data_IF_756849417145
#
_entry.id   IF_756849417145
#
_cell.length_a   1.000
_cell.length_b   1.000
_cell.length_c   1.000
_cell.angle_alpha   90.00
_cell.angle_beta   90.00
_cell.angle_gamma   90.00
#
_symmetry.space_group_name_H-M   'P 1'
#
loop_
_entity.id
_entity.type
_entity.pdbx_description
1 polymer ?
#
# COMPACT_ATOMS: atom_id res chain seq x y z
N UNK A 1 11.72 44.35 14.85
CA UNK A 1 11.41 43.45 13.75
C UNK A 1 11.24 42.08 14.12
N UNK A 2 10.21 41.48 14.48
CA UNK A 2 9.92 40.05 15.14
C UNK A 2 9.57 39.43 13.61
N UNK A 3 10.41 38.64 13.19
CA UNK A 3 10.46 37.80 12.13
C UNK A 3 9.54 36.34 12.69
N UNK A 4 7.93 36.80 12.65
CA UNK A 4 6.95 35.52 12.26
C UNK A 4 7.44 34.18 12.17
N UNK A 5 7.95 33.57 13.07
CA UNK A 5 7.74 32.20 12.40
C UNK A 5 7.06 31.56 11.82
N UNK A 6 6.93 31.89 10.78
CA UNK A 6 5.70 30.70 10.53
C UNK A 6 5.93 29.23 11.09
N UNK A 7 5.42 28.38 12.07
CA UNK A 7 5.11 27.74 12.42
C UNK A 7 4.02 27.21 11.26
N UNK A 8 4.00 26.72 10.23
CA UNK A 8 3.41 25.66 9.71
C UNK A 8 3.94 24.41 10.28
N UNK A 9 3.28 23.99 11.63
CA UNK A 9 3.20 22.49 12.01
C UNK A 9 3.26 21.81 10.72
N UNK A 10 4.11 21.16 10.27
CA UNK A 10 4.01 20.25 9.52
C UNK A 10 3.10 18.73 10.43
N UNK A 11 1.59 19.01 9.50
CA UNK A 11 0.79 18.26 9.97
C UNK A 11 1.05 17.26 10.18
N UNK A 12 1.37 16.34 11.37
CA UNK A 12 1.97 15.12 11.46
C UNK A 12 0.89 14.03 10.40
N UNK A 13 1.68 13.39 9.31
CA UNK A 13 0.99 12.45 8.84
C UNK A 13 0.02 11.16 9.52
N UNK A 14 -1.54 11.32 9.47
CA UNK A 14 -2.04 10.39 10.47
C UNK A 14 -2.47 9.09 9.57
N UNK A 15 -3.16 7.65 10.19
CA UNK A 15 -3.64 6.80 9.41
C UNK A 15 -4.44 7.24 8.22
N UNK A 16 -5.34 7.60 8.69
CA UNK A 16 -6.43 8.20 7.49
C UNK A 16 -5.31 9.21 6.53
N UNK A 17 -4.70 9.48 6.35
CA UNK A 17 -4.27 10.47 5.69
C UNK A 17 -3.66 9.62 4.48
N UNK A 18 -2.92 8.62 5.24
CA UNK A 18 -1.85 6.98 4.74
C UNK A 18 -2.97 6.43 3.85
N UNK A 19 -4.06 6.06 4.47
CA UNK A 19 -5.15 5.18 4.07
C UNK A 19 -5.89 6.24 2.78
N UNK A 20 -5.86 7.96 2.77
CA UNK A 20 -6.36 8.28 1.40
C UNK A 20 -5.66 8.14 0.39
N UNK A 21 -3.79 8.30 0.86
CA UNK A 21 -3.27 8.10 -0.78
C UNK A 21 -3.18 6.74 -0.48
N UNK A 22 -3.22 5.41 -0.35
CA UNK A 22 -3.32 4.47 -1.04
C UNK A 22 -4.83 4.17 -1.42
N UNK A 23 -6.22 5.26 -0.91
CA UNK A 23 -7.69 4.48 -2.22
C UNK A 23 -7.23 5.91 -3.50
N UNK A 24 -6.37 6.71 -3.50
CA UNK A 24 -6.29 7.54 -4.28
C UNK A 24 -5.00 6.55 -5.40
N UNK A 25 -4.62 5.89 -5.05
CA UNK A 25 -3.59 4.56 -5.60
C UNK A 25 -4.20 4.07 -6.13
N UNK A 26 -5.59 3.16 -5.16
CA UNK A 26 -6.50 1.71 -5.69
C UNK A 26 -7.22 2.36 -7.16
N UNK A 27 -7.55 3.45 -6.54
CA UNK A 27 -8.72 4.57 -7.82
C UNK A 27 -7.80 4.39 -9.06
N UNK A 28 -6.30 4.56 -9.09
CA UNK A 28 -6.12 4.51 -10.11
C UNK A 28 -5.49 2.82 -11.11
N UNK A 29 -5.32 2.60 -10.21
CA UNK A 29 -5.18 1.25 -10.62
C UNK A 29 -6.52 0.52 -11.14
N UNK A 30 -7.70 0.54 -10.27
CA UNK A 30 -9.03 0.02 -11.12
C UNK A 30 -9.11 0.88 -12.02
N UNK A 31 -9.24 1.87 -12.71
CA UNK A 31 -9.36 2.58 -13.85
C UNK A 31 -8.51 1.76 -14.84
N UNK A 32 -7.09 1.20 -14.50
CA UNK A 32 -6.50 0.51 -15.83
C UNK A 32 -7.04 -1.00 -15.51
N UNK A 33 -6.79 -1.42 -14.66
CA UNK A 33 -7.25 -3.16 -13.88
C UNK A 33 -8.10 -3.54 -15.04
N UNK A 34 -8.21 -5.29 -15.43
CA UNK A 34 -9.20 -5.59 -15.73
C UNK A 34 -10.42 -5.38 -14.74
N UNK A 35 -11.64 -5.86 -15.41
CA UNK A 35 -13.00 -5.77 -15.03
C UNK A 35 -12.69 -7.19 -14.07
N UNK A 36 -12.56 -8.46 -14.40
CA UNK A 36 -12.29 -9.52 -13.66
C UNK A 36 -10.54 -9.61 -13.12
N UNK A 37 -10.66 -10.11 -11.36
CA UNK A 37 -9.22 -10.33 -11.25
C UNK A 37 -8.72 -11.90 -11.69
N UNK A 38 -10.07 -12.85 -12.48
CA UNK A 38 -9.38 -13.98 -12.79
C UNK A 38 -9.88 -14.03 -14.52
N UNK A 39 -9.11 -14.80 -15.07
CA UNK A 39 -7.34 -15.59 -15.29
C UNK A 39 -6.94 -13.63 -14.60
N UNK A 40 -5.68 -14.46 -13.95
CA UNK A 40 -5.09 -12.98 -13.33
C UNK A 40 -3.95 -12.78 -14.29
N UNK A 41 -3.49 -11.18 -14.91
CA UNK A 41 -3.14 -10.61 -15.86
C UNK A 41 -1.82 -11.15 -15.91
N UNK A 42 -1.26 -10.38 -16.92
CA UNK A 42 0.25 -11.49 -17.38
C UNK A 42 1.01 -10.76 -16.78
N UNK A 43 2.53 -11.19 -16.32
CA UNK A 43 3.12 -10.00 -14.99
C UNK A 43 3.11 -8.72 -15.70
N UNK A 44 4.09 -8.84 -17.10
CA UNK A 44 4.25 -7.29 -17.47
C UNK A 44 2.85 -6.54 -17.25
N UNK A 45 1.73 -6.65 -17.40
CA UNK A 45 0.70 -6.09 -16.77
C UNK A 45 0.89 -5.45 -15.64
N UNK A 46 0.88 -6.74 -14.99
CA UNK A 46 1.07 -6.16 -12.99
C UNK A 46 2.37 -5.28 -12.94
N UNK A 47 3.17 -5.72 -13.35
CA UNK A 47 4.17 -4.76 -13.07
C UNK A 47 3.80 -3.41 -13.86
N UNK A 48 3.23 -3.26 -14.65
CA UNK A 48 3.03 -2.05 -15.21
C UNK A 48 2.00 -1.02 -14.10
N UNK A 49 1.00 -1.94 -13.77
CA UNK A 49 -0.37 -1.78 -13.07
C UNK A 49 0.41 -1.25 -11.58
N UNK A 50 1.03 -1.75 -11.48
CA UNK A 50 1.81 -1.89 -10.21
C UNK A 50 2.73 -0.67 -10.00
N UNK A 51 3.71 -0.24 -10.82
CA UNK A 51 4.29 0.93 -10.88
C UNK A 51 3.07 2.44 -10.84
N UNK A 52 2.12 2.38 -11.93
CA UNK A 52 1.22 3.11 -11.69
C UNK A 52 0.52 3.61 -10.61
N UNK A 53 -0.19 2.48 -9.78
CA UNK A 53 -0.55 2.71 -8.36
C UNK A 53 0.68 3.33 -7.22
N UNK A 54 1.92 2.89 -7.12
CA UNK A 54 3.26 3.85 -6.65
C UNK A 54 3.55 5.17 -7.34
N UNK A 55 2.95 5.51 -8.39
CA UNK A 55 3.61 6.43 -9.21
C UNK A 55 2.36 7.62 -8.70
N UNK A 56 0.87 7.15 -8.58
CA UNK A 56 -0.20 7.75 -8.74
C UNK A 56 -0.17 8.01 -6.59
N UNK A 57 0.36 7.52 -5.94
CA UNK A 57 0.81 7.71 -4.27
C UNK A 57 1.56 8.64 -4.33
N UNK A 58 3.01 8.23 -5.20
CA UNK A 58 3.91 9.21 -4.80
C UNK A 58 3.67 10.63 -5.34
N UNK A 59 2.98 11.09 -6.39
CA UNK A 59 2.64 12.20 -7.20
C UNK A 59 1.68 13.23 -5.39
N UNK A 60 1.11 12.31 -5.15
CA UNK A 60 0.38 12.88 -3.86
C UNK A 60 1.15 13.04 -2.76
N UNK A 61 1.41 12.28 -2.41
CA UNK A 61 2.59 12.05 -1.28
C UNK A 61 3.86 13.12 -0.78
N UNK A 62 4.43 12.95 -2.16
CA UNK A 62 5.60 14.05 -2.35
C UNK A 62 6.07 14.92 -3.31
N UNK A 63 6.33 16.32 -2.45
CA UNK A 63 6.63 17.47 -3.02
C UNK A 63 7.49 17.69 -4.11
N UNK A 64 8.40 16.32 -4.42
CA UNK A 64 9.87 16.61 -5.13
C UNK A 64 9.28 15.72 -6.54
N UNK A 65 9.63 16.48 -7.57
CA UNK A 65 9.39 15.65 -9.13
C UNK A 65 10.25 14.64 -9.01
N UNK A 66 11.29 14.44 -8.71
CA UNK A 66 12.56 13.32 -8.64
C UNK A 66 11.62 12.12 -7.86
N UNK A 67 11.36 12.25 -6.58
CA UNK A 67 10.29 11.49 -5.59
C UNK A 67 9.04 10.89 -6.46
N UNK A 68 8.55 11.12 -7.16
CA UNK A 68 7.64 10.86 -7.96
C UNK A 68 7.51 9.59 -8.96
N UNK A 69 8.59 8.95 -9.29
CA UNK A 69 8.88 8.35 -10.48
C UNK A 69 9.74 7.24 -10.08
N UNK A 70 9.26 5.74 -10.21
CA UNK A 70 9.45 4.35 -9.60
C UNK A 70 10.32 3.87 -11.22
N UNK A 71 11.96 3.96 -11.11
CA UNK A 71 12.30 4.14 -12.04
C UNK A 71 13.98 3.23 -11.87
N UNK A 72 13.97 3.09 -10.58
CA UNK A 72 15.29 2.13 -10.22
C UNK A 72 14.65 1.89 -8.81
N UNK A 73 15.89 0.87 -8.32
CA UNK A 73 15.80 -0.15 -6.93
C UNK A 73 15.63 0.43 -5.79
N UNK A 74 16.24 1.58 -5.79
CA UNK A 74 16.03 2.66 -4.25
C UNK A 74 14.58 3.41 -4.55
N UNK A 75 14.02 4.26 -5.49
CA UNK A 75 12.85 4.40 -5.60
C UNK A 75 11.91 3.52 -5.46
N UNK A 76 11.70 2.63 -5.96
CA UNK A 76 11.22 1.17 -6.10
C UNK A 76 10.79 0.97 -3.99
N UNK A 77 11.99 0.39 -3.71
CA UNK A 77 12.02 0.43 -2.48
C UNK A 77 10.95 1.31 -1.53
N UNK A 78 11.67 2.62 -1.52
CA UNK A 78 10.97 3.52 -0.53
C UNK A 78 9.58 3.59 -1.33
N UNK A 79 9.33 4.06 -2.11
CA UNK A 79 7.88 4.39 -3.10
C UNK A 79 6.91 3.03 -2.77
N UNK A 80 6.84 1.97 -3.13
CA UNK A 80 6.33 0.53 -3.40
C UNK A 80 6.24 0.46 -2.00
N UNK A 81 7.41 0.11 -1.00
CA UNK A 81 7.62 0.25 0.42
C UNK A 81 6.60 1.23 1.08
N UNK A 82 6.41 2.03 1.39
CA UNK A 82 5.33 2.78 1.12
C UNK A 82 4.03 2.33 1.22
N UNK A 83 3.63 2.43 0.03
CA UNK A 83 2.46 2.13 -0.66
C UNK A 83 2.10 0.68 0.15
N UNK A 84 2.55 -0.73 0.33
CA UNK A 84 2.70 -1.47 0.55
C UNK A 84 1.81 -1.61 2.27
N UNK A 85 2.45 -0.31 2.64
CA UNK A 85 2.54 -0.36 4.19
C UNK A 85 0.82 0.43 4.38
N UNK A 86 1.02 1.68 3.82
CA UNK A 86 -0.50 2.18 3.00
C UNK A 86 -1.78 1.51 2.96
N UNK A 87 -1.44 0.48 2.29
CA UNK A 87 -2.42 -0.59 1.57
C UNK A 87 -3.45 -1.42 3.03
N UNK A 88 -3.01 -1.46 4.07
CA UNK A 88 -2.93 -1.97 5.48
C UNK A 88 -3.69 -1.02 6.05
N UNK A 89 -3.46 0.04 5.92
CA UNK A 89 -4.74 0.90 6.42
C UNK A 89 -5.71 1.35 5.77
N UNK A 90 -5.80 0.90 4.72
CA UNK A 90 -6.88 1.25 3.80
C UNK A 90 -7.99 0.26 3.84
N UNK A 91 -7.01 -0.97 4.56
CA UNK A 91 -7.81 -1.96 4.95
C UNK A 91 -8.49 -2.36 6.36
N UNK A 92 -8.30 -1.59 6.87
CA UNK A 92 -7.75 -1.31 7.97
C UNK A 92 -9.61 -2.32 8.95
N UNK A 93 -9.25 -2.85 9.98
CA UNK A 93 -10.27 -3.99 10.41
C UNK A 93 -11.03 -4.62 9.37
N UNK A 94 -11.40 -4.66 8.36
CA UNK A 94 -12.04 -5.22 7.01
C UNK A 94 -11.26 -7.03 7.30
N UNK A 95 -9.68 -6.97 7.06
CA UNK A 95 -8.95 -7.76 6.74
C UNK A 95 -7.54 -8.04 7.44
N UNK A 96 -7.00 -8.86 7.98
CA UNK A 96 -5.35 -8.60 8.80
C UNK A 96 -4.40 -8.47 7.53
N UNK A 97 -3.24 -7.42 7.85
CA UNK A 97 -2.23 -7.77 6.83
C UNK A 97 -1.94 -8.75 6.78
N UNK A 98 -1.71 -9.80 7.21
CA UNK A 98 -1.20 -11.13 6.68
C UNK A 98 -2.35 -12.28 5.57
N UNK A 99 -3.46 -11.79 6.22
CA UNK A 99 -4.62 -12.56 5.19
C UNK A 99 -4.41 -11.64 3.84
N UNK A 100 -4.51 -10.13 3.70
CA UNK A 100 -4.20 -9.70 2.55
C UNK A 100 -2.67 -10.40 1.66
N UNK A 101 -1.79 -10.05 2.49
CA UNK A 101 -0.39 -10.81 1.51
C UNK A 101 -0.54 -11.85 1.31
N UNK A 102 -1.59 -13.40 2.14
CA UNK A 102 -2.01 -14.29 1.46
C UNK A 102 -2.34 -14.48 -0.10
N UNK A 103 -3.86 -13.56 -0.08
CA UNK A 103 -4.29 -13.41 -1.11
C UNK A 103 -3.69 -12.87 -2.40
N UNK A 104 -2.76 -11.85 -2.06
CA UNK A 104 -1.89 -11.51 -2.76
C UNK A 104 -0.88 -12.21 -3.45
N UNK A 105 -0.24 -12.84 -2.76
CA UNK A 105 0.58 -14.17 -2.91
C UNK A 105 -0.34 -15.28 -3.96
N UNK A 106 -1.01 -15.80 -3.62
CA UNK A 106 -2.40 -16.69 -3.93
C UNK A 106 -2.42 -15.67 -5.76
N UNK A 107 -2.83 -14.13 -5.97
CA UNK A 107 -2.86 -13.96 -7.47
C UNK A 107 -1.34 -13.94 -8.36
N UNK A 108 -0.29 -13.73 -7.40
CA UNK A 108 0.84 -13.56 -8.23
C UNK A 108 1.16 -14.87 -8.73
N UNK A 109 0.58 -15.97 -7.83
CA UNK A 109 1.14 -17.59 -8.80
C UNK A 109 0.62 -18.06 -9.87
N UNK A 110 1.66 -18.34 -10.69
CA UNK A 110 1.48 -19.00 -12.08
C UNK A 110 1.05 -20.35 -11.42
N UNK A 111 1.25 -20.90 -10.81
CA UNK A 111 0.42 -22.40 -10.65
C UNK A 111 -0.99 -22.17 -10.87
N UNK A 112 -1.73 -22.47 -11.69
CA UNK A 112 -2.85 -22.87 -11.80
C UNK A 112 -3.41 -24.28 -11.55
N UNK A 113 -4.62 -24.22 -10.82
CA UNK A 113 -5.64 -23.24 -10.49
C UNK A 113 -4.98 -22.53 -9.12
N UNK A 114 -5.16 -21.24 -9.23
CA UNK A 114 -5.25 -20.19 -7.84
C UNK A 114 -5.95 -20.62 -6.78
N UNK A 115 -5.38 -21.32 -5.80
CA UNK A 115 -6.45 -21.74 -4.32
C UNK A 115 -7.18 -21.16 -4.06
N UNK A 116 -8.67 -20.97 -4.42
CA UNK A 116 -9.84 -19.85 -4.03
C UNK A 116 -9.93 -19.73 -2.43
N UNK A 117 -9.71 -20.57 -1.67
CA UNK A 117 -9.62 -20.23 -0.25
C UNK A 117 -8.79 -19.51 0.07
N UNK A 118 -7.77 -18.57 -0.90
CA UNK A 118 -6.62 -18.03 -0.20
C UNK A 118 -7.42 -16.54 -0.53
N UNK A 119 -8.56 -16.65 -1.35
CA UNK A 119 -9.32 -15.49 -1.55
C UNK A 119 -10.38 -14.94 -1.36
N UNK A 120 -10.87 -15.92 -0.20
CA UNK A 120 -12.73 -15.80 0.52
C UNK A 120 -12.15 -15.43 1.22
N UNK A 121 -11.11 -15.00 2.07
CA UNK A 121 -11.18 -14.26 3.03
C UNK A 121 -11.49 -12.69 2.63
N UNK A 122 -10.27 -12.36 1.73
CA UNK A 122 -10.78 -11.09 1.19
C UNK A 122 -11.64 -10.54 0.03
N UNK A 123 -12.19 -11.63 -0.28
CA UNK A 123 -13.90 -11.66 -1.24
C UNK A 123 -14.97 -11.58 -0.04
N UNK A 124 -15.07 -12.28 1.20
CA UNK A 124 -15.47 -12.15 2.13
C UNK A 124 -15.65 -10.50 2.95
N UNK A 125 -14.69 -9.87 3.09
CA UNK A 125 -14.43 -8.68 3.20
C UNK A 125 -14.38 -7.70 2.32
N UNK A 126 -14.89 -7.85 1.13
CA UNK A 126 -14.69 -7.58 -0.42
C UNK A 126 -13.27 -6.20 -0.04
N UNK A 127 -12.33 -6.86 -0.16
CA UNK A 127 -10.65 -6.17 -0.42
C UNK A 127 -10.28 -6.90 -1.51
N UNK A 128 -10.68 -7.47 -2.54
CA UNK A 128 -10.31 -8.38 -3.57
C UNK A 128 -9.27 -7.45 -4.60
N UNK A 129 -9.92 -6.22 -4.41
CA UNK A 129 -8.92 -4.74 -5.43
C UNK A 129 -7.94 -4.53 -4.88
N UNK A 130 -7.85 -4.56 -3.30
CA UNK A 130 -6.63 -3.90 -2.45
C UNK A 130 -5.53 -5.18 -2.39
N UNK A 131 -6.50 -6.67 -2.34
CA UNK A 131 -5.13 -7.58 -2.46
C UNK A 131 -4.57 -8.01 -3.71
N UNK A 132 -5.50 -7.65 -4.54
CA UNK A 132 -4.77 -7.45 -6.28
C UNK A 132 -3.83 -6.50 -6.60
N UNK A 133 -4.22 -4.94 -5.79
CA UNK A 133 -3.10 -3.72 -6.10
C UNK A 133 -2.01 -4.57 -5.48
N UNK A 134 -1.97 -5.03 -4.55
CA UNK A 134 -0.44 -5.67 -3.80
C UNK A 134 -0.17 -6.71 -4.16
N UNK A 135 -0.77 -7.55 -5.12
CA UNK A 135 0.15 -8.45 -5.81
C UNK A 135 0.64 -7.33 -7.19
N UNK A 136 0.30 -7.02 -8.01
CA UNK A 136 0.66 -6.14 -8.73
C UNK A 136 2.11 -5.19 -7.95
N UNK A 137 1.98 -4.48 -7.11
CA UNK A 137 3.07 -4.04 -6.24
C UNK A 137 4.54 -5.29 -6.06
N UNK A 138 4.18 -5.92 -5.63
CA UNK A 138 4.99 -7.33 -5.18
C UNK A 138 5.66 -7.58 -6.16
N UNK A 139 4.91 -7.48 -7.43
CA UNK A 139 5.68 -8.00 -8.83
C UNK A 139 6.56 -7.22 -9.30
N UNK A 140 5.77 -5.32 -9.46
CA UNK A 140 6.79 -4.52 -9.52
C UNK A 140 7.89 -4.58 -8.84
N UNK A 141 7.93 -4.62 -7.26
CA UNK A 141 9.23 -4.36 -6.42
C UNK A 141 10.35 -5.53 -6.99
N UNK A 142 9.30 -6.85 -7.44
CA UNK A 142 10.56 -7.55 -7.66
C UNK A 142 11.54 -7.51 -8.88
N UNK A 143 10.69 -6.72 -9.73
CA UNK A 143 10.98 -6.22 -11.11
C UNK A 143 12.64 -5.42 -10.86
N UNK A 144 11.89 -4.74 -10.58
CA UNK A 144 13.27 -3.29 -9.87
C UNK A 144 14.53 -3.60 -8.90
N UNK A 145 14.63 -5.33 -8.29
CA UNK A 145 15.28 -6.22 -7.85
C UNK A 145 15.09 -6.08 -5.77
N UNK A 146 13.75 -5.20 -5.62
CA UNK A 146 13.91 -5.08 -4.18
C UNK A 146 13.60 -6.67 -3.71
N UNK A 147 14.38 -6.23 -1.63
CA UNK A 147 13.76 -7.82 -1.25
C UNK A 147 12.67 -7.66 -0.82
N UNK A 148 11.50 -8.24 -2.00
CA UNK A 148 10.01 -8.46 -1.40
C UNK A 148 10.20 -8.66 -0.12
N UNK A 149 10.39 -10.17 0.15
CA UNK A 149 9.96 -10.78 1.47
C UNK A 149 10.23 -9.71 3.03
N UNK A 150 11.54 -8.91 2.62
CA UNK A 150 12.01 -8.05 3.91
C UNK A 150 11.47 -6.63 3.62
N UNK A 151 10.90 -6.85 2.55
CA UNK A 151 10.06 -5.40 2.11
C UNK A 151 8.22 -5.07 3.12
N UNK A 152 8.12 -6.70 2.68
CA UNK A 152 6.46 -6.49 3.51
C UNK A 152 6.59 -7.39 4.84
N UNK A 153 7.94 -7.18 5.83
CA UNK A 153 8.20 -7.79 6.83
C UNK A 153 8.15 -5.98 7.21
N UNK A 154 9.04 -5.28 6.84
CA UNK A 154 9.32 -3.82 7.06
C UNK A 154 7.79 -3.18 7.30
N UNK A 155 7.17 -3.36 5.79
CA UNK A 155 6.16 -2.72 5.89
C UNK A 155 5.04 -3.01 7.12
N UNK A 156 5.11 -4.01 7.25
CA UNK A 156 4.00 -4.64 8.49
C UNK A 156 4.60 -4.52 9.96
N UNK A 157 5.35 -4.02 10.79
CA UNK A 157 6.28 -3.93 11.09
C UNK A 157 5.65 -1.90 11.53
N UNK A 158 5.97 -1.67 10.49
CA UNK A 158 5.42 -0.55 10.46
C UNK A 158 4.19 0.17 10.57
N UNK A 159 3.26 -0.73 9.87
CA UNK A 159 1.52 -0.95 10.90
C UNK A 159 1.37 -0.98 11.59
N UNK A 160 2.36 -1.73 11.85
CA UNK A 160 1.84 -2.43 13.70
C UNK A 160 2.62 -1.02 14.70
N UNK A 161 3.09 -0.37 14.23
CA UNK A 161 4.06 1.16 15.00
C UNK A 161 2.97 1.85 14.77
N UNK A 162 2.49 2.21 13.64
CA UNK A 162 1.83 3.96 13.41
C UNK A 162 -0.04 2.97 14.18
N UNK A 163 -0.30 1.60 14.14
CA UNK A 163 -1.30 1.28 15.23
C UNK A 163 -1.42 1.71 16.57
N UNK A 164 -0.18 1.26 17.14
CA UNK A 164 0.13 1.49 18.27
C UNK A 164 -0.16 3.20 18.80
N UNK A 165 0.93 3.60 18.06
CA UNK A 165 1.38 5.55 18.49
C UNK A 165 -0.40 5.63 18.05
N UNK A 166 -1.05 5.59 17.03
CA UNK A 166 -2.21 6.62 17.23
C UNK A 166 -3.41 5.73 18.16
N UNK A 167 -3.28 4.32 18.39
CA UNK A 167 -4.31 4.26 19.90
C UNK A 167 -3.46 4.46 21.30
N UNK A 168 -2.40 5.12 21.53
CA UNK A 168 -1.74 5.81 22.46
C UNK A 168 -2.36 7.02 22.29
N UNK A 169 -2.13 7.56 21.65
CA UNK A 169 -2.63 9.23 21.28
C UNK A 169 -4.03 9.43 21.74
N UNK A 170 -4.84 8.52 21.45
CA UNK A 170 -6.62 8.38 21.79
C UNK A 170 -6.55 8.43 23.21
N UNK A 171 -5.77 7.57 24.06
CA UNK A 171 -6.13 7.45 25.78
C UNK A 171 -5.15 7.99 26.47
N UNK A 172 -4.27 9.04 25.87
CA UNK A 172 -3.75 10.36 26.05
C UNK A 172 -4.65 11.56 26.27
N UNK A 173 -5.34 11.38 24.91
CA UNK A 173 -6.04 12.87 24.97
C UNK A 173 -7.31 12.67 25.77
N UNK A 174 -7.98 11.07 25.92
CA UNK A 174 -9.06 10.53 26.87
C UNK A 174 -9.21 10.82 28.02
N UNK A 175 -7.81 11.06 28.48
CA UNK A 175 -6.77 10.64 29.91
C UNK A 175 -7.13 12.77 30.64
N UNK A 176 -6.94 13.20 29.67
CA UNK A 176 -6.72 15.06 29.97
C UNK A 176 -8.14 15.52 29.65
N UNK A 177 -9.51 14.92 29.16
CA UNK A 177 -10.58 15.20 28.97
C UNK A 177 -11.27 15.14 30.59
#
# INVERSE_FOLDING_TARGET
>A
MEAGVNMDSARECTLADRAAWASAALEAYNRQAPNALLPVPKLAERVRLGVLAAETMAQIAFHRPDERVVNDQESADRVIGDLVAQVFCLTDGRVTAHELHQAAEGLRSEAYPVKLDVLCAVAAAGAEREAAMLAALLDAAQSFGCDVPGLVDSARAYFETLKAEEEGEVETEAARA
#
